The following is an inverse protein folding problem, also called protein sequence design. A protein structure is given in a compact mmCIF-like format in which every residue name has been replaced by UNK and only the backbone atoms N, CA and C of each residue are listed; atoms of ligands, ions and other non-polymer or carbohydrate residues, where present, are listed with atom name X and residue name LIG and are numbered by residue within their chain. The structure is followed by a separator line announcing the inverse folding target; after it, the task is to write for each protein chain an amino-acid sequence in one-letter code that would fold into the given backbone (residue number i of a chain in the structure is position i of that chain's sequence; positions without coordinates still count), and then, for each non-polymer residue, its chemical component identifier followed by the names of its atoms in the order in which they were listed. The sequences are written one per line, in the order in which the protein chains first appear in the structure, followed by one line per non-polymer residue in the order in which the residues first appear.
data_IF_974554790997
#
_entry.id   IF_974554790997
#
_cell.length_a   1.000
_cell.length_b   1.000
_cell.length_c   1.000
_cell.angle_alpha   90.00
_cell.angle_beta   90.00
_cell.angle_gamma   90.00
#
_symmetry.space_group_name_H-M   'P 1'
#
loop_
_entity.id
_entity.type
_entity.pdbx_description
1 polymer ?
#
# COMPACT_ATOMS: atom_id res chain seq x y z
N UNK A 1 -42.57 5.08 15.64
CA UNK A 1 -42.38 6.17 14.51
C UNK A 1 -41.05 7.05 15.01
N UNK A 2 -40.15 6.75 14.86
CA UNK A 2 -39.10 7.71 15.11
C UNK A 2 -38.55 8.55 13.62
N UNK A 3 -38.59 9.61 14.09
CA UNK A 3 -38.23 11.10 13.42
C UNK A 3 -36.87 10.81 12.91
N UNK A 4 -36.72 10.26 11.72
CA UNK A 4 -35.80 9.88 11.02
C UNK A 4 -35.29 11.13 10.12
N UNK A 5 -34.41 12.07 10.81
CA UNK A 5 -33.55 13.10 10.01
C UNK A 5 -33.72 13.14 8.70
N UNK A 6 -34.47 14.64 8.11
CA UNK A 6 -34.64 14.87 6.67
C UNK A 6 -33.73 15.39 6.27
N UNK A 7 -32.72 14.55 5.84
CA UNK A 7 -31.68 15.02 4.68
C UNK A 7 -31.89 14.74 3.50
N UNK A 8 -32.10 15.22 2.38
CA UNK A 8 -32.06 14.72 0.95
C UNK A 8 -30.88 14.20 0.94
N UNK A 9 -31.18 12.93 -0.33
CA UNK A 9 -29.99 11.87 -0.24
C UNK A 9 -28.64 12.59 -0.99
N UNK A 10 -28.81 14.11 -1.60
CA UNK A 10 -28.12 15.16 -2.33
C UNK A 10 -27.04 15.75 -1.08
N UNK A 11 -28.11 16.33 -0.05
CA UNK A 11 -27.42 16.49 1.16
C UNK A 11 -25.86 15.36 2.04
N UNK A 12 -27.22 14.54 2.07
CA UNK A 12 -26.37 13.15 2.87
C UNK A 12 -24.87 12.88 2.21
N UNK A 13 -24.73 12.60 0.71
CA UNK A 13 -23.62 12.34 -0.19
C UNK A 13 -22.80 13.59 0.33
N UNK A 14 -23.17 14.52 0.03
CA UNK A 14 -21.82 15.86 0.39
C UNK A 14 -21.63 15.98 1.67
N UNK A 15 -22.20 15.90 2.39
CA UNK A 15 -21.67 15.88 4.26
C UNK A 15 -20.94 14.42 4.28
N UNK A 16 -21.09 13.38 3.42
CA UNK A 16 -20.22 11.92 4.03
C UNK A 16 -18.72 12.29 3.11
N UNK A 17 -18.94 13.47 1.64
CA UNK A 17 -17.88 13.32 1.17
C UNK A 17 -16.94 14.42 1.93
N UNK A 18 -17.07 15.27 2.23
CA UNK A 18 -16.92 16.00 2.98
C UNK A 18 -16.21 15.66 4.42
N UNK A 19 -17.31 14.65 4.47
CA UNK A 19 -16.38 14.26 5.91
C UNK A 19 -15.43 13.25 5.55
N UNK A 20 -15.04 12.36 4.58
CA UNK A 20 -14.70 11.04 4.56
C UNK A 20 -13.57 11.16 3.28
N UNK A 21 -13.74 11.98 2.09
CA UNK A 21 -13.50 12.55 1.04
C UNK A 21 -13.95 11.81 -0.41
N UNK A 22 -14.81 10.47 0.19
CA UNK A 22 -15.21 9.90 -0.66
C UNK A 22 -16.76 9.60 -0.65
N UNK A 23 -17.01 9.46 -1.65
CA UNK A 23 -18.72 9.19 -1.91
C UNK A 23 -18.81 8.11 -1.49
N UNK A 24 -20.10 7.95 -1.06
CA UNK A 24 -20.88 6.50 -0.06
C UNK A 24 -20.66 5.73 -1.21
N UNK A 25 -20.83 5.52 -2.26
CA UNK A 25 -21.01 4.58 -3.24
C UNK A 25 -19.22 3.68 -3.20
N UNK A 26 -17.84 4.63 -3.35
CA UNK A 26 -16.83 4.76 -3.19
C UNK A 26 -16.64 3.91 -1.87
N UNK A 27 -17.11 4.66 -0.51
CA UNK A 27 -16.65 3.80 0.39
C UNK A 27 -17.57 2.62 0.66
N UNK A 28 -18.64 2.01 0.52
CA UNK A 28 -18.70 1.05 0.46
C UNK A 28 -18.00 -0.31 -0.13
N UNK A 29 -18.02 -0.18 -1.29
CA UNK A 29 -17.08 -0.69 -2.45
C UNK A 29 -15.47 -1.05 -1.65
N UNK A 30 -15.02 0.03 -1.07
CA UNK A 30 -13.78 -0.32 -0.65
C UNK A 30 -13.85 -1.04 0.90
N UNK A 31 -14.79 -1.11 1.67
CA UNK A 31 -15.11 -1.61 2.82
C UNK A 31 -15.55 -3.10 2.15
N UNK A 32 -16.28 -3.45 0.81
CA UNK A 32 -16.57 -4.87 0.72
C UNK A 32 -14.94 -5.71 0.80
N UNK A 33 -14.46 -4.66 -0.86
CA UNK A 33 -12.68 -5.03 -1.03
C UNK A 33 -12.24 -5.85 0.28
N UNK A 34 -12.21 -4.56 1.37
CA UNK A 34 -11.46 -5.02 2.91
C UNK A 34 -11.87 -6.29 3.56
N UNK A 35 -13.14 -6.18 3.45
CA UNK A 35 -13.73 -7.35 4.38
C UNK A 35 -13.22 -8.69 3.38
N UNK A 36 -13.48 -8.72 2.10
CA UNK A 36 -13.06 -9.90 1.40
C UNK A 36 -11.62 -10.00 1.65
N UNK A 37 -10.56 -9.58 1.79
CA UNK A 37 -9.15 -9.35 1.58
C UNK A 37 -9.43 -10.06 3.22
N UNK A 38 -9.88 -9.73 4.78
CA UNK A 38 -10.39 -9.93 5.81
C UNK A 38 -10.35 -12.07 5.69
N UNK A 39 -10.97 -11.94 5.14
CA UNK A 39 -12.13 -13.13 5.18
C UNK A 39 -10.88 -14.18 4.04
N UNK A 40 -10.07 -13.90 3.44
CA UNK A 40 -9.35 -14.49 2.42
C UNK A 40 -8.80 -15.50 2.82
N UNK A 41 -9.30 -17.00 2.67
CA UNK A 41 -8.62 -17.81 3.51
C UNK A 41 -8.08 -19.01 2.29
N UNK A 42 -6.79 -20.06 2.62
CA UNK A 42 -6.12 -20.59 1.41
C UNK A 42 -6.97 -21.22 0.24
N UNK A 43 -7.77 -22.03 0.87
CA UNK A 43 -8.69 -23.38 0.41
C UNK A 43 -10.09 -22.31 0.02
N UNK A 44 -10.22 -21.13 -0.17
CA UNK A 44 -11.41 -20.75 -0.47
C UNK A 44 -10.73 -19.69 -1.98
N UNK A 45 -11.98 -20.32 -3.23
CA UNK A 45 -11.59 -19.22 -4.40
C UNK A 45 -12.50 -17.85 -3.59
N UNK A 46 -11.57 -17.18 -4.00
CA UNK A 46 -11.59 -15.63 -3.82
C UNK A 46 -12.82 -14.83 -4.45
N UNK A 47 -13.19 -15.54 -4.96
CA UNK A 47 -14.49 -15.75 -5.99
C UNK A 47 -15.13 -15.77 -5.67
N UNK A 48 -15.40 -16.83 -4.62
CA UNK A 48 -16.43 -17.16 -4.34
C UNK A 48 -16.85 -16.35 -2.90
N UNK A 49 -16.60 -15.97 -2.69
CA UNK A 49 -15.90 -14.98 -1.12
C UNK A 49 -16.44 -13.12 -1.68
N UNK A 50 -15.93 -13.10 -2.99
CA UNK A 50 -16.19 -12.27 -3.63
C UNK A 50 -17.70 -12.02 -3.67
N UNK A 51 -18.64 -12.90 -3.89
CA UNK A 51 -19.77 -13.17 -4.80
C UNK A 51 -20.95 -12.85 -3.14
N UNK A 52 -20.15 -13.80 -1.97
CA UNK A 52 -20.67 -13.69 -0.82
C UNK A 52 -21.13 -11.93 -0.21
N UNK A 53 -20.21 -10.79 -0.92
CA UNK A 53 -19.89 -9.46 -0.32
C UNK A 53 -20.47 -8.72 -1.61
N UNK A 54 -21.65 -9.38 -2.53
CA UNK A 54 -22.19 -8.75 -3.51
C UNK A 54 -21.37 -7.84 -4.84
N UNK A 55 -20.70 -8.78 -4.75
CA UNK A 55 -19.97 -8.52 -6.44
C UNK A 55 -20.67 -9.12 -7.54
N UNK A 56 -21.21 -8.88 -8.91
CA UNK A 56 -21.96 -9.91 -9.39
C UNK A 56 -21.33 -10.90 -10.60
N UNK A 57 -19.50 -10.03 -10.62
CA UNK A 57 -18.97 -11.40 -11.69
C UNK A 57 -17.56 -11.60 -10.71
N UNK A 58 -16.68 -12.08 -11.04
CA UNK A 58 -15.37 -12.42 -11.42
C UNK A 58 -14.65 -11.26 -11.96
N UNK A 59 -14.52 -11.20 -13.34
CA UNK A 59 -13.94 -9.56 -13.84
C UNK A 59 -14.79 -8.34 -12.87
N UNK A 60 -15.84 -8.28 -12.62
CA UNK A 60 -15.73 -6.58 -11.83
C UNK A 60 -15.21 -6.73 -10.67
N UNK A 61 -15.16 -7.78 -9.75
CA UNK A 61 -14.19 -8.12 -8.62
C UNK A 61 -12.42 -7.88 -9.19
N UNK A 62 -12.28 -8.44 -9.77
CA UNK A 62 -11.09 -8.32 -10.31
C UNK A 62 -10.33 -7.21 -11.21
N UNK A 63 -11.12 -6.00 -11.71
CA UNK A 63 -11.37 -5.01 -12.06
C UNK A 63 -11.35 -3.94 -10.92
N UNK A 64 -12.06 -4.10 -10.29
CA UNK A 64 -12.45 -3.32 -8.35
C UNK A 64 -11.18 -3.36 -7.57
N UNK A 65 -10.44 -4.85 -7.84
CA UNK A 65 -9.47 -5.25 -6.80
C UNK A 65 -8.07 -4.30 -7.67
N UNK A 66 -7.89 -4.60 -8.66
CA UNK A 66 -6.69 -4.24 -9.40
C UNK A 66 -6.87 -2.16 -9.50
N UNK A 67 -7.83 -1.94 -9.80
CA UNK A 67 -8.01 -0.11 -9.47
C UNK A 67 -7.57 0.14 -8.10
N UNK A 68 -7.97 -0.42 -7.24
CA UNK A 68 -7.80 0.12 -6.16
C UNK A 68 -6.44 -0.24 -5.49
N UNK A 69 -5.64 -1.75 -5.89
CA UNK A 69 -4.44 -1.92 -4.90
C UNK A 69 -3.37 -2.17 -6.02
N UNK A 70 -3.41 -2.02 -7.36
CA UNK A 70 -2.59 -1.98 -8.49
C UNK A 70 -2.06 -3.56 -8.68
N UNK A 71 -2.21 -4.38 -8.32
CA UNK A 71 -2.11 -5.64 -8.23
C UNK A 71 -3.26 -6.91 -8.51
N UNK A 72 -2.76 -7.99 -9.10
CA UNK A 72 -4.37 -8.68 -8.75
C UNK A 72 -4.88 -9.38 -7.95
N UNK A 73 -5.34 -10.14 -7.80
CA UNK A 73 -5.99 -11.14 -5.97
C UNK A 73 -5.00 -12.23 -6.28
N UNK A 74 -4.82 -12.42 -7.27
CA UNK A 74 -3.88 -13.81 -7.31
C UNK A 74 -2.12 -13.55 -6.82
N UNK A 75 -1.88 -12.65 -7.41
CA UNK A 75 -0.67 -11.63 -7.09
C UNK A 75 -0.52 -11.50 -5.43
N UNK A 76 -1.59 -10.98 -4.84
CA UNK A 76 -1.86 -10.44 -3.38
C UNK A 76 -1.62 -11.97 -2.92
N UNK A 77 -2.06 -13.26 -2.93
CA UNK A 77 -1.88 -14.42 -2.36
C UNK A 77 -0.53 -14.95 -2.30
N UNK A 78 0.63 -14.45 -3.22
CA UNK A 78 1.46 -14.92 -3.49
C UNK A 78 2.86 -14.29 -2.70
N UNK A 79 2.59 -13.17 -2.16
CA UNK A 79 3.83 -12.43 -1.69
C UNK A 79 2.80 -11.69 -0.52
N UNK A 80 4.35 -10.63 0.31
CA UNK A 80 4.05 -9.89 1.53
C UNK A 80 3.14 -9.16 0.95
N UNK A 81 2.15 -8.63 0.52
CA UNK A 81 1.84 -7.44 0.55
C UNK A 81 0.86 -6.84 0.77
N UNK A 82 0.99 -5.36 1.36
CA UNK A 82 0.24 -4.56 2.28
C UNK A 82 -1.03 -4.02 1.61
N UNK A 83 -2.11 -4.12 1.69
CA UNK A 83 -3.11 -3.78 1.06
C UNK A 83 -3.69 -2.48 2.00
N UNK A 84 -4.00 -1.53 1.54
CA UNK A 84 -5.07 -0.14 1.82
C UNK A 84 -6.58 -0.63 1.95
N UNK A 85 -6.34 -0.80 3.39
CA UNK A 85 -7.51 -1.14 4.42
C UNK A 85 -8.45 0.18 4.17
N UNK A 86 -9.57 -0.28 4.23
CA UNK A 86 -10.75 0.87 4.50
C UNK A 86 -11.39 0.22 5.95
N UNK A 87 -10.97 0.71 6.86
CA UNK A 87 -11.40 0.31 8.34
C UNK A 87 -13.04 0.95 8.45
N UNK A 88 -14.09 0.25 9.39
CA UNK A 88 -15.01 1.30 9.89
C UNK A 88 -15.11 2.56 10.02
N UNK A 89 -15.24 3.72 9.64
CA UNK A 89 -15.02 4.65 10.32
C UNK A 89 -15.33 4.92 11.99
N UNK A 90 -14.25 4.96 12.75
CA UNK A 90 -14.49 5.19 14.51
C UNK A 90 -13.90 6.51 14.24
N UNK A 91 -14.10 7.31 15.00
CA UNK A 91 -14.03 8.53 15.78
C UNK A 91 -13.58 9.01 17.41
N UNK A 92 -12.95 7.41 17.89
CA UNK A 92 -11.93 6.99 18.63
C UNK A 92 -10.54 7.18 18.13
N UNK A 93 -9.85 7.97 18.18
CA UNK A 93 -8.13 8.08 17.90
C UNK A 93 -7.72 7.45 19.48
N UNK A 94 -7.13 6.30 19.51
CA UNK A 94 -6.36 5.91 20.72
C UNK A 94 -5.26 7.00 21.24
N UNK A 95 -4.80 6.93 22.24
CA UNK A 95 -3.94 7.67 22.12
C UNK A 95 -2.50 7.18 21.61
N UNK A 96 -1.91 7.31 21.22
CA UNK A 96 -0.77 7.11 20.49
C UNK A 96 0.34 8.11 20.72
N UNK A 97 1.42 6.87 21.05
CA UNK A 97 3.00 7.62 21.62
C UNK A 97 4.32 7.05 21.18
N UNK A 98 4.99 7.73 20.37
CA UNK A 98 6.01 7.04 20.02
C UNK A 98 7.31 7.74 20.41
N UNK A 99 8.67 7.21 20.73
CA UNK A 99 9.48 7.77 21.38
C UNK A 99 10.80 7.42 20.39
N UNK A 100 11.47 8.20 20.03
CA UNK A 100 12.74 7.74 19.05
C UNK A 100 13.84 7.44 19.62
N UNK A 101 14.60 6.61 19.17
CA UNK A 101 15.71 5.70 19.51
C UNK A 101 16.91 6.57 18.56
N UNK A 102 17.91 7.24 19.24
CA UNK A 102 18.89 7.51 18.45
C UNK A 102 19.74 6.72 17.95
N UNK A 103 20.17 6.49 16.77
CA UNK A 103 21.27 5.96 16.71
C UNK A 103 22.42 6.44 15.41
N UNK A 104 23.14 5.67 15.38
CA UNK A 104 24.87 6.51 14.14
C UNK A 104 24.96 5.23 13.37
N UNK A 105 24.36 5.47 11.97
CA UNK A 105 24.57 4.72 10.78
C UNK A 105 25.49 5.40 10.23
N UNK A 106 26.62 4.33 9.49
CA UNK A 106 27.44 4.04 8.37
C UNK A 106 26.53 4.76 6.78
N UNK A 107 27.54 5.56 5.71
CA UNK A 107 26.71 5.54 4.99
C UNK A 107 27.20 3.85 4.09
N UNK A 108 25.63 4.08 3.39
CA UNK A 108 25.66 3.14 2.57
C UNK A 108 24.96 3.06 1.46
N UNK A 109 25.56 2.29 -0.01
CA UNK A 109 24.39 2.45 -1.40
C UNK A 109 22.93 1.62 -1.32
N UNK A 110 21.99 1.86 -2.02
CA UNK A 110 20.65 1.12 -2.14
C UNK A 110 20.36 1.08 -3.65
N UNK A 111 20.45 -0.23 -4.22
CA UNK A 111 20.02 -0.20 -5.60
C UNK A 111 18.44 -0.10 -5.51
N UNK A 112 18.04 0.34 -6.20
CA UNK A 112 16.83 1.12 -5.97
C UNK A 112 15.67 0.99 -7.44
N UNK A 113 14.75 0.73 -7.27
CA UNK A 113 13.59 1.32 -8.29
C UNK A 113 12.75 2.42 -7.78
N UNK A 114 12.85 3.71 -8.85
CA UNK A 114 12.00 4.71 -8.76
C UNK A 114 10.87 4.25 -8.86
N UNK A 115 9.82 4.48 -8.13
CA UNK A 115 8.54 4.55 -7.95
C UNK A 115 7.73 5.38 -9.16
N UNK A 116 6.85 4.77 -10.02
CA UNK A 116 6.16 5.41 -10.80
C UNK A 116 4.42 5.53 -10.17
N UNK A 117 4.21 5.05 -8.94
CA UNK A 117 2.94 5.46 -8.18
C UNK A 117 2.85 6.53 -7.53
N UNK A 118 1.81 7.35 -7.27
CA UNK A 118 1.33 8.46 -6.71
C UNK A 118 1.00 7.76 -4.97
N UNK A 119 1.30 6.49 -4.67
CA UNK A 119 0.76 6.25 -3.14
C UNK A 119 1.69 4.67 -3.09
N UNK A 120 2.33 5.19 -2.47
CA UNK A 120 3.89 4.48 -1.77
C UNK A 120 3.23 2.36 -1.41
N UNK A 121 1.98 2.45 -1.12
CA UNK A 121 1.87 1.13 -0.40
C UNK A 121 1.72 0.27 -1.70
N UNK A 122 1.19 0.92 -3.02
CA UNK A 122 0.76 0.20 -4.26
C UNK A 122 2.00 -0.14 -4.94
N UNK A 123 3.32 0.90 -4.49
CA UNK A 123 4.83 0.66 -5.59
C UNK A 123 5.37 -0.81 -4.51
N UNK A 124 4.70 -0.87 -3.36
CA UNK A 124 5.41 -1.98 -2.26
C UNK A 124 4.42 -2.96 -2.55
N UNK A 125 3.63 -3.21 -3.02
CA UNK A 125 2.72 -4.08 -3.28
C UNK A 125 3.50 -4.48 -4.65
N UNK A 126 3.87 -3.57 -5.80
CA UNK A 126 4.29 -4.10 -7.17
C UNK A 126 5.47 -4.59 -7.03
N UNK A 127 6.54 -4.38 -6.46
CA UNK A 127 7.63 -4.68 -5.31
C UNK A 127 7.83 -5.98 -5.29
N UNK A 128 6.49 -6.43 -4.48
CA UNK A 128 6.50 -8.39 -3.47
C UNK A 128 5.58 -8.74 -4.84
N UNK A 129 4.70 -8.46 -5.26
CA UNK A 129 4.26 -8.83 -6.45
C UNK A 129 5.28 -9.81 -7.84
N UNK A 130 6.32 -9.04 -8.06
CA UNK A 130 6.97 -9.25 -8.87
C UNK A 130 8.20 -9.70 -8.28
N UNK A 131 8.17 -9.98 -7.22
CA UNK A 131 9.66 -10.60 -6.52
C UNK A 131 10.82 -9.84 -6.66
N UNK A 132 10.37 -8.56 -6.62
CA UNK A 132 11.53 -7.47 -7.69
C UNK A 132 12.71 -7.76 -6.44
N UNK A 133 13.14 -7.83 -5.04
CA UNK A 133 14.08 -8.00 -4.29
C UNK A 133 14.33 -9.30 -4.54
N UNK A 134 14.02 -10.47 -4.73
CA UNK A 134 14.31 -11.91 -5.38
C UNK A 134 15.44 -11.61 -6.65
N UNK A 135 14.73 -10.54 -7.60
CA UNK A 135 15.50 -10.15 -8.76
C UNK A 135 17.08 -9.58 -8.41
N UNK A 136 16.21 -8.04 -7.54
CA UNK A 136 18.00 -7.82 -7.25
C UNK A 136 18.80 -8.68 -6.77
N UNK A 137 18.60 -9.34 -5.39
CA UNK A 137 19.29 -10.33 -4.59
C UNK A 137 19.99 -11.64 -5.29
N UNK A 138 19.83 -11.57 -6.62
CA UNK A 138 19.87 -13.01 -7.42
C UNK A 138 18.99 -14.31 -6.62
N UNK A 139 17.85 -14.32 -5.75
CA UNK A 139 17.60 -15.60 -5.37
C UNK A 139 17.16 -15.33 -3.59
N UNK A 140 18.10 -14.60 -3.09
CA UNK A 140 18.29 -14.15 -1.81
C UNK A 140 17.57 -13.72 -0.89
N UNK A 141 17.03 -14.04 0.47
CA UNK A 141 15.73 -13.15 1.25
C UNK A 141 17.45 -12.21 1.18
N UNK A 142 17.31 -11.03 1.41
CA UNK A 142 17.65 -9.92 2.30
C UNK A 142 16.70 -8.69 2.23
N UNK A 143 16.75 -7.74 3.27
CA UNK A 143 16.25 -6.77 3.72
C UNK A 143 15.96 -5.66 2.74
N UNK A 144 14.72 -4.94 2.57
CA UNK A 144 13.96 -4.11 0.97
C UNK A 144 14.49 -2.79 2.21
N UNK A 145 14.37 -1.57 1.41
CA UNK A 145 14.33 -0.66 1.82
C UNK A 145 13.80 0.45 1.52
N UNK A 146 12.40 1.34 1.62
CA UNK A 146 11.91 2.16 1.06
C UNK A 146 12.65 3.71 1.47
N UNK A 147 13.12 4.72 0.79
CA UNK A 147 13.20 5.66 0.46
C UNK A 147 12.67 6.67 -0.08
N UNK A 148 12.21 7.70 0.56
CA UNK A 148 12.08 9.52 0.19
C UNK A 148 12.82 10.32 0.34
N UNK A 149 13.41 10.38 -1.58
CA UNK A 149 14.11 11.59 -1.75
C UNK A 149 13.66 12.80 -1.98
N UNK A 150 14.49 14.26 -1.78
CA UNK A 150 13.66 15.35 -2.55
C UNK A 150 13.89 15.27 -3.22
N UNK A 151 13.30 15.97 -4.40
CA UNK A 151 13.75 16.44 -5.87
C UNK A 151 13.33 17.63 -6.01
N UNK A 152 14.13 18.53 -5.84
CA UNK A 152 14.52 19.85 -6.40
C UNK A 152 14.24 20.81 -7.82
N UNK A 153 14.39 19.80 -8.95
CA UNK A 153 13.80 20.28 -10.10
C UNK A 153 12.48 19.88 -10.38
N UNK A 154 11.74 19.22 -9.73
CA UNK A 154 10.48 18.75 -9.77
C UNK A 154 9.27 19.44 -8.42
N UNK A 155 10.11 19.72 -7.56
CA UNK A 155 9.78 20.48 -6.38
C UNK A 155 8.52 19.10 -5.78
N UNK A 156 9.20 18.00 -5.60
CA UNK A 156 8.11 17.21 -5.20
C UNK A 156 9.26 15.89 -4.53
N UNK A 157 8.32 14.92 -3.41
CA UNK A 157 9.39 14.01 -3.01
C UNK A 157 9.27 12.74 -3.57
N UNK A 158 10.16 12.01 -4.32
CA UNK A 158 10.85 11.17 -4.75
C UNK A 158 10.75 9.83 -4.04
N UNK A 159 10.29 8.60 -4.27
CA UNK A 159 9.80 7.62 -3.47
C UNK A 159 10.64 6.47 -4.14
N UNK A 160 11.45 5.69 -3.24
CA UNK A 160 12.06 4.52 -3.97
C UNK A 160 12.12 2.86 -3.21
N UNK A 161 12.20 2.08 -3.85
CA UNK A 161 12.11 0.90 -3.06
C UNK A 161 13.59 -0.11 -3.40
N UNK A 162 14.50 -0.39 -2.77
CA UNK A 162 15.44 -0.91 -3.40
C UNK A 162 16.06 -1.59 -2.20
N UNK A 163 17.01 -2.81 -2.39
CA UNK A 163 18.06 -3.40 -1.52
C UNK A 163 19.55 -2.70 -1.14
N UNK A 164 20.25 -2.97 -0.30
CA UNK A 164 21.66 -2.67 0.04
C UNK A 164 22.50 -3.27 -1.66
N UNK A 165 22.83 -1.95 -2.46
CA UNK A 165 24.15 -2.41 -3.10
C UNK A 165 25.02 -3.91 -2.83
N UNK A 166 25.29 -4.18 -1.63
CA UNK A 166 26.27 -5.67 -1.43
C UNK A 166 25.55 -7.37 -1.21
N UNK A 167 24.08 -6.47 -1.37
CA UNK A 167 23.01 -7.37 -1.43
C UNK A 167 22.58 -7.33 -2.98
N UNK A 168 22.98 -7.17 -4.25
CA UNK A 168 22.17 -6.78 -5.48
C UNK A 168 23.26 -7.78 -6.28
N UNK A 169 23.24 -9.38 -6.57
CA UNK A 169 23.79 -9.78 -7.06
C UNK A 169 23.01 -10.35 -8.18
N UNK A 170 22.13 -10.03 -8.58
CA UNK A 170 20.73 -10.01 -9.32
C UNK A 170 20.97 -8.80 -10.54
N UNK A 171 19.83 -9.09 -10.91
CA UNK A 171 19.46 -8.33 -12.47
C UNK A 171 19.05 -6.42 -11.74
N UNK A 172 19.66 -5.57 -12.29
CA UNK A 172 19.63 -4.57 -11.63
C UNK A 172 19.36 -3.69 -12.55
N UNK A 173 18.82 -4.49 -13.85
CA UNK A 173 17.75 -3.47 -14.86
C UNK A 173 16.85 -2.84 -14.63
N UNK A 174 16.57 -1.32 -14.85
CA UNK A 174 16.06 -0.46 -14.72
C UNK A 174 15.94 0.07 -12.96
N UNK A 175 17.26 0.05 -12.48
CA UNK A 175 17.30 0.52 -11.17
C UNK A 175 18.33 1.90 -11.04
N UNK A 176 18.39 2.78 -10.07
CA UNK A 176 18.96 3.80 -9.80
C UNK A 176 19.86 3.23 -8.39
N UNK A 177 21.31 4.07 -8.40
CA UNK A 177 21.92 3.69 -7.05
C UNK A 177 21.90 4.93 -6.25
N UNK A 178 21.45 5.02 -4.78
CA UNK A 178 21.04 6.13 -3.72
C UNK A 178 22.18 5.69 -2.79
N UNK A 179 22.99 7.19 -2.64
CA UNK A 179 23.50 6.76 -1.67
C UNK A 179 23.16 7.52 -0.38
N UNK A 180 22.75 6.86 1.00
CA UNK A 180 22.22 7.21 2.17
C UNK A 180 23.27 7.80 2.83
N UNK A 181 23.45 8.84 3.44
CA UNK A 181 24.55 8.90 4.13
C UNK A 181 24.53 8.61 5.77
N UNK A 182 26.42 8.64 6.32
CA UNK A 182 26.22 8.30 7.30
C UNK A 182 25.46 9.66 8.49
N UNK A 183 25.41 9.07 9.78
CA UNK A 183 25.25 10.09 10.41
C UNK A 183 24.20 9.96 11.54
N UNK A 184 24.18 10.90 12.28
CA UNK A 184 23.02 10.46 13.64
C UNK A 184 21.23 10.27 12.94
N UNK A 185 20.54 9.20 13.50
CA UNK A 185 19.51 9.04 12.72
C UNK A 185 18.11 8.66 13.72
N UNK A 186 17.33 9.37 13.68
CA UNK A 186 15.87 8.65 14.83
C UNK A 186 15.59 7.95 13.93
N UNK A 187 15.53 7.36 14.97
CA UNK A 187 14.63 5.78 14.25
C UNK A 187 13.16 5.61 15.56
N UNK A 188 12.37 5.36 14.18
CA UNK A 188 10.74 5.10 15.29
C UNK A 188 10.56 3.55 14.98
N UNK A 189 9.94 2.85 15.68
CA UNK A 189 9.74 1.59 15.88
C UNK A 189 8.32 0.97 16.60
#
# INVERSE_FOLDING_TARGET
MCPCIRYSNYHFIRVFKEATGLTPADYIRKRRLTEIIKHMRQDVPISEIAFEYGFNSKENFTRAFFSEHHILPTEYKSALNSLKLYEAISFETPPFEISPEFIYLDPFVVTAYKSDEIYTPNFWNKYNSRKWSKKLSGGKVCEDYGISAWNEQENKLDYFIGIRKDNAHGDTEGTVELLIQGGLYAVFS
#
